data_IF_488110941559
#
_entry.id   IF_488110941559
#
_cell.length_a   1.000
_cell.length_b   1.000
_cell.length_c   1.000
_cell.angle_alpha   90.00
_cell.angle_beta   90.00
_cell.angle_gamma   90.00
#
_symmetry.space_group_name_H-M   'P 1'
#
loop_
_entity.id
_entity.type
_entity.pdbx_description
1 polymer ?
#
# COMPACT_ATOMS: atom_id res chain seq x y z
N UNK A 1 12.01 -77.74 0.43
CA UNK A 1 10.91 -76.54 0.10
C UNK A 1 11.08 -75.09 0.29
N UNK A 2 12.34 -74.87 1.12
CA UNK A 2 12.84 -73.49 1.92
C UNK A 2 13.42 -73.11 1.14
N UNK A 3 14.84 -73.62 0.50
CA UNK A 3 15.78 -73.19 -0.23
C UNK A 3 15.49 -72.32 -1.89
N UNK A 4 14.04 -72.76 -2.30
CA UNK A 4 13.72 -72.47 -3.47
C UNK A 4 13.09 -71.15 -3.90
N UNK A 5 12.25 -71.45 -2.59
CA UNK A 5 11.47 -69.93 -2.46
C UNK A 5 12.49 -68.48 -2.01
N UNK A 6 13.76 -68.64 -1.08
CA UNK A 6 15.06 -67.51 -0.96
C UNK A 6 15.51 -67.61 -2.23
N UNK A 7 15.59 -67.97 -3.24
CA UNK A 7 16.54 -67.86 -4.09
C UNK A 7 15.65 -67.32 -5.69
N UNK A 8 14.31 -67.32 -5.34
CA UNK A 8 13.23 -66.53 -6.20
C UNK A 8 13.08 -65.29 -5.41
N UNK A 9 13.22 -64.95 -4.10
CA UNK A 9 12.98 -63.76 -3.64
C UNK A 9 14.52 -63.14 -3.99
N UNK A 10 15.78 -63.57 -3.48
CA UNK A 10 16.71 -63.10 -4.73
C UNK A 10 16.73 -62.21 -6.47
N UNK A 11 16.59 -63.79 -6.81
CA UNK A 11 15.78 -63.16 -7.90
C UNK A 11 15.31 -61.59 -8.26
N UNK A 12 14.32 -61.66 -7.82
CA UNK A 12 12.61 -61.10 -7.70
C UNK A 12 13.45 -59.18 -7.45
N UNK A 13 14.46 -59.62 -5.94
CA UNK A 13 15.02 -58.77 -5.64
C UNK A 13 16.17 -57.98 -6.20
N UNK A 14 16.95 -58.52 -7.25
CA UNK A 14 18.19 -57.98 -8.37
C UNK A 14 17.60 -57.64 -9.06
N UNK A 15 16.14 -58.00 -10.05
CA UNK A 15 15.54 -57.50 -10.99
C UNK A 15 14.74 -56.61 -10.97
N UNK A 16 14.77 -55.84 -9.45
CA UNK A 16 14.22 -54.23 -9.43
C UNK A 16 15.10 -53.37 -9.50
N UNK A 17 16.70 -54.18 -8.92
CA UNK A 17 17.85 -53.32 -8.99
C UNK A 17 18.19 -52.62 -10.44
N UNK A 18 17.82 -53.45 -11.19
CA UNK A 18 18.03 -53.52 -12.52
C UNK A 18 17.22 -52.23 -13.37
N UNK A 19 15.96 -52.03 -12.94
CA UNK A 19 14.92 -50.99 -13.44
C UNK A 19 15.20 -49.87 -12.94
N UNK A 20 16.45 -49.23 -12.13
CA UNK A 20 16.89 -48.17 -11.83
C UNK A 20 17.96 -47.44 -12.69
N UNK A 21 18.68 -48.45 -13.48
CA UNK A 21 20.00 -47.12 -14.53
C UNK A 21 20.03 -47.46 -15.54
N UNK A 22 18.34 -47.20 -16.00
CA UNK A 22 17.85 -46.51 -17.20
C UNK A 22 17.17 -45.93 -17.58
N UNK A 23 17.90 -44.66 -16.82
CA UNK A 23 17.08 -43.31 -17.15
C UNK A 23 17.99 -42.37 -17.11
N UNK A 24 19.03 -42.58 -18.24
CA UNK A 24 20.01 -41.85 -18.88
C UNK A 24 18.98 -40.73 -19.57
N UNK A 25 18.07 -39.56 -19.03
CA UNK A 25 17.77 -38.87 -19.76
C UNK A 25 16.83 -37.78 -18.78
N UNK A 26 17.44 -36.33 -18.91
CA UNK A 26 16.83 -35.35 -17.44
C UNK A 26 16.22 -35.48 -16.09
N UNK A 27 16.84 -34.88 -15.38
CA UNK A 27 16.87 -34.65 -13.92
C UNK A 27 15.22 -34.58 -14.21
N UNK A 28 14.76 -35.80 -13.28
CA UNK A 28 13.45 -35.62 -12.57
C UNK A 28 12.85 -34.31 -11.76
N UNK A 29 14.07 -33.98 -11.34
CA UNK A 29 13.62 -32.65 -10.26
C UNK A 29 13.98 -31.50 -11.00
N UNK A 30 14.11 -31.19 -12.32
CA UNK A 30 14.61 -29.63 -12.95
C UNK A 30 13.51 -29.24 -12.96
N UNK A 31 13.50 -28.23 -12.57
CA UNK A 31 11.84 -27.18 -12.77
C UNK A 31 11.81 -26.71 -13.93
N UNK A 32 10.27 -27.02 -14.64
CA UNK A 32 10.38 -26.99 -15.67
C UNK A 32 9.91 -25.33 -15.79
N UNK A 33 10.51 -24.79 -16.35
CA UNK A 33 10.10 -22.87 -16.43
C UNK A 33 8.01 -23.23 -17.21
N UNK A 34 7.95 -21.76 -16.35
CA UNK A 34 6.52 -21.60 -17.31
C UNK A 34 6.23 -21.44 -18.22
N UNK A 35 5.41 -21.87 -18.76
CA UNK A 35 4.69 -21.98 -20.14
C UNK A 35 3.81 -20.71 -20.42
N UNK A 36 3.71 -20.24 -21.21
CA UNK A 36 2.70 -19.48 -21.61
C UNK A 36 1.27 -19.82 -22.04
N UNK A 37 0.09 -19.65 -21.99
CA UNK A 37 -1.21 -20.06 -22.06
C UNK A 37 -1.57 -19.87 -23.26
N UNK A 38 -1.66 -18.35 -23.58
CA UNK A 38 -1.80 -17.79 -25.08
C UNK A 38 -0.94 -18.46 -26.56
N UNK A 39 0.64 -18.22 -26.11
CA UNK A 39 1.40 -18.34 -27.09
C UNK A 39 2.16 -19.32 -27.00
N UNK A 40 2.46 -20.40 -26.42
CA UNK A 40 2.80 -22.06 -25.81
C UNK A 40 4.94 -21.16 -25.60
N UNK A 41 5.11 -20.06 -25.28
CA UNK A 41 6.50 -20.12 -25.18
C UNK A 41 6.63 -20.15 -23.55
N UNK A 42 8.09 -20.22 -23.86
CA UNK A 42 8.75 -20.52 -22.42
C UNK A 42 8.84 -19.11 -21.72
N UNK A 43 8.31 -18.53 -20.48
CA UNK A 43 8.55 -17.58 -20.03
C UNK A 43 10.01 -17.68 -18.84
N UNK A 44 10.71 -16.54 -18.92
CA UNK A 44 11.86 -16.83 -18.11
C UNK A 44 13.04 -17.31 -18.94
N UNK A 45 12.97 -17.22 -20.29
CA UNK A 45 14.19 -18.02 -20.87
C UNK A 45 15.53 -16.88 -20.89
N UNK A 46 16.67 -17.76 -21.58
CA UNK A 46 17.69 -16.48 -21.37
C UNK A 46 17.38 -15.68 -23.47
N UNK A 47 16.95 -13.92 -22.63
CA UNK A 47 16.49 -13.34 -23.97
C UNK A 47 15.10 -13.36 -24.19
N UNK A 48 14.04 -14.07 -23.85
CA UNK A 48 13.17 -14.57 -23.52
C UNK A 48 12.02 -13.43 -22.60
N UNK A 49 10.49 -13.29 -22.72
CA UNK A 49 10.07 -12.27 -21.64
C UNK A 49 10.16 -13.00 -19.89
N UNK A 50 10.65 -11.96 -19.43
CA UNK A 50 10.73 -12.44 -18.12
C UNK A 50 9.52 -12.29 -17.07
N UNK A 51 9.15 -12.84 -16.33
CA UNK A 51 7.67 -12.56 -15.37
C UNK A 51 8.83 -12.62 -14.18
N UNK A 52 8.08 -11.45 -13.40
CA UNK A 52 8.55 -11.49 -11.75
C UNK A 52 7.45 -11.90 -11.16
N UNK A 53 7.90 -13.08 -10.54
CA UNK A 53 7.37 -13.71 -9.26
C UNK A 53 6.44 -12.15 -8.68
N UNK A 54 4.71 -11.90 -8.32
CA UNK A 54 4.12 -11.74 -7.35
C UNK A 54 4.35 -12.20 -6.19
N UNK A 55 5.37 -10.95 -5.44
CA UNK A 55 5.13 -10.78 -3.96
C UNK A 55 4.82 -10.24 -3.29
N UNK A 56 3.74 -10.33 -2.20
CA UNK A 56 2.61 -9.55 -1.29
C UNK A 56 3.35 -8.38 -1.04
N UNK A 57 2.86 -7.45 -1.18
CA UNK A 57 2.91 -5.87 -1.25
C UNK A 57 3.06 -5.72 0.40
N UNK A 58 4.32 -5.34 1.03
CA UNK A 58 4.58 -4.78 2.54
C UNK A 58 3.50 -3.62 2.86
N UNK A 59 3.56 -3.64 3.86
CA UNK A 59 2.14 -2.51 4.53
C UNK A 59 3.29 -1.18 3.73
N UNK A 60 3.18 -0.15 3.20
CA UNK A 60 3.54 1.03 3.96
C UNK A 60 3.72 1.93 5.16
N UNK A 61 4.54 2.78 5.19
CA UNK A 61 4.51 2.99 6.75
C UNK A 61 3.24 3.89 6.95
N UNK A 62 2.34 3.97 8.13
CA UNK A 62 1.30 4.16 8.68
C UNK A 62 -0.04 4.08 7.44
N UNK A 63 0.30 2.38 6.87
CA UNK A 63 -0.88 2.21 6.27
C UNK A 63 -1.25 0.63 6.71
N UNK A 64 -2.60 0.87 6.68
CA UNK A 64 -3.89 -0.23 7.19
C UNK A 64 -4.27 -0.89 5.62
N UNK A 65 -4.47 -2.08 5.67
CA UNK A 65 -5.13 -2.54 4.66
C UNK A 65 -6.58 -2.84 5.00
N UNK A 66 -7.34 -2.45 3.99
CA UNK A 66 -9.01 -2.30 3.92
C UNK A 66 -9.35 -3.42 2.73
N UNK A 67 -10.19 -4.49 3.23
CA UNK A 67 -10.82 -5.67 2.19
C UNK A 67 -11.33 -4.79 1.37
N UNK A 68 -11.58 -5.86 -0.08
CA UNK A 68 -12.45 -4.85 -1.07
C UNK A 68 -13.82 -5.40 -0.12
N UNK A 69 -14.72 -4.93 -0.48
CA UNK A 69 -16.05 -5.54 -0.63
C UNK A 69 -17.75 -4.26 -1.12
N UNK A 70 -18.87 -4.77 -1.10
CA UNK A 70 -19.85 -4.11 -1.18
C UNK A 70 -20.90 -3.48 0.08
N UNK A 71 -20.63 -1.81 -0.14
CA UNK A 71 -21.86 -1.32 0.46
C UNK A 71 -22.83 -0.33 0.22
N UNK A 72 -23.79 0.05 0.92
CA UNK A 72 -24.81 0.59 0.49
C UNK A 72 -24.49 2.50 0.97
N UNK A 73 -23.73 3.36 0.06
CA UNK A 73 -23.52 4.79 0.54
C UNK A 73 -24.70 5.15 0.37
N UNK A 74 -25.21 6.67 0.60
CA UNK A 74 -26.12 7.22 1.56
C UNK A 74 -26.61 7.10 2.92
N UNK A 75 -27.34 7.88 3.28
CA UNK A 75 -28.40 8.00 4.18
C UNK A 75 -29.08 6.89 4.47
N UNK A 76 -28.91 5.81 5.29
CA UNK A 76 -30.36 4.70 5.14
C UNK A 76 -31.23 5.32 6.24
N UNK A 77 -31.17 6.29 7.18
CA UNK A 77 -32.30 6.78 7.85
C UNK A 77 -33.23 7.59 7.57
N UNK A 78 -34.11 7.69 7.34
CA UNK A 78 -35.78 8.66 7.10
C UNK A 78 -35.57 9.70 7.76
N UNK A 79 -34.90 11.06 6.98
CA UNK A 79 -35.45 12.02 7.25
C UNK A 79 -36.72 12.59 8.02
N UNK A 80 -36.83 12.90 8.90
CA UNK A 80 -38.38 12.86 9.56
C UNK A 80 -38.75 14.80 8.90
N UNK A 81 -37.84 15.61 8.77
CA UNK A 81 -37.87 16.67 8.14
C UNK A 81 -38.03 16.28 6.25
N UNK A 82 -37.86 15.68 5.92
CA UNK A 82 -38.20 14.84 4.19
C UNK A 82 -37.20 15.56 3.07
N UNK A 83 -36.15 16.36 3.58
CA UNK A 83 -35.07 16.40 2.66
C UNK A 83 -34.86 15.63 1.56
N UNK A 84 -34.87 15.17 0.80
CA UNK A 84 -34.82 13.35 -0.47
C UNK A 84 -33.70 13.90 -1.14
N UNK A 85 -32.41 14.24 -0.58
CA UNK A 85 -31.25 14.18 -1.40
C UNK A 85 -30.60 13.19 -1.52
N UNK A 86 -30.55 11.96 -0.97
CA UNK A 86 -29.47 11.07 -0.46
C UNK A 86 -30.12 9.63 -1.28
N UNK A 87 -30.17 9.27 -2.42
CA UNK A 87 -30.93 7.99 -3.24
C UNK A 87 -29.47 6.71 -2.91
N UNK A 88 -30.03 6.23 -1.56
CA UNK A 88 -28.84 5.03 -1.15
C UNK A 88 -28.72 4.09 -2.31
N UNK A 89 -27.35 3.76 -2.88
CA UNK A 89 -26.60 2.84 -4.00
C UNK A 89 -25.90 2.23 -3.22
N UNK A 90 -26.06 1.24 -4.03
CA UNK A 90 -24.64 0.02 -3.76
C UNK A 90 -23.29 0.24 -4.66
N UNK A 91 -22.49 0.63 -3.85
CA UNK A 91 -21.22 0.66 -4.19
C UNK A 91 -20.13 -0.63 -4.02
N UNK A 92 -19.05 -0.96 -5.09
CA UNK A 92 -18.61 -1.82 -4.47
C UNK A 92 -17.32 -1.67 -4.67
N UNK A 93 -16.41 -1.70 -3.66
CA UNK A 93 -15.12 -0.97 -3.53
C UNK A 93 -14.23 -1.67 -3.33
N UNK A 94 -13.18 -1.86 -4.27
CA UNK A 94 -11.85 -2.58 -3.93
C UNK A 94 -10.98 -2.51 -3.02
N UNK A 95 -9.99 -3.47 -2.91
CA UNK A 95 -9.23 -3.91 -2.21
C UNK A 95 -8.19 -2.42 -1.81
N UNK A 96 -7.82 -2.03 -1.04
CA UNK A 96 -6.96 -0.77 -0.89
C UNK A 96 -6.37 -0.46 0.47
N UNK A 97 -5.51 0.18 0.32
CA UNK A 97 -4.59 0.93 1.72
C UNK A 97 -4.66 2.31 2.09
N UNK A 98 -5.12 2.50 3.51
CA UNK A 98 -5.30 4.07 3.77
C UNK A 98 -4.52 4.30 5.13
N UNK A 99 -4.30 5.96 4.94
CA UNK A 99 -3.33 6.14 6.41
C UNK A 99 -4.40 5.36 7.68
N UNK A 100 -3.71 5.24 8.80
CA UNK A 100 -4.69 4.97 10.06
C UNK A 100 -4.83 6.28 11.02
N UNK A 101 -4.17 7.47 10.57
CA UNK A 101 -4.31 8.86 11.34
C UNK A 101 -4.64 9.98 9.58
N UNK A 102 -5.20 10.84 10.09
CA UNK A 102 -4.88 12.32 9.57
C UNK A 102 -3.03 12.31 9.45
N UNK A 103 -3.39 13.35 8.48
CA UNK A 103 -2.09 13.47 8.06
C UNK A 103 -1.17 14.49 9.34
N UNK A 104 -0.35 14.33 10.21
CA UNK A 104 -0.01 15.33 11.50
C UNK A 104 1.26 16.26 10.58
N UNK A 105 1.08 17.45 11.29
CA UNK A 105 1.54 19.10 11.57
C UNK A 105 3.32 18.64 10.90
N UNK A 106 3.69 17.43 11.99
CA UNK A 106 5.54 17.17 11.49
C UNK A 106 5.54 16.35 10.11
N UNK A 107 4.81 15.86 9.72
CA UNK A 107 4.63 15.17 8.47
C UNK A 107 4.10 15.93 6.98
N UNK A 108 3.81 17.15 7.66
CA UNK A 108 3.26 17.75 6.21
C UNK A 108 4.66 19.35 6.50
N UNK A 109 5.26 19.32 7.59
CA UNK A 109 6.61 20.15 7.58
C UNK A 109 7.72 19.37 6.81
N UNK A 110 8.14 18.35 7.09
CA UNK A 110 8.30 17.25 6.15
C UNK A 110 8.64 17.78 4.75
N UNK A 111 7.55 17.73 4.28
CA UNK A 111 6.74 18.18 2.93
C UNK A 111 7.78 19.50 2.31
N UNK A 112 7.37 20.45 3.61
CA UNK A 112 7.62 21.72 3.24
C UNK A 112 9.46 21.82 3.20
N UNK A 113 9.61 20.90 4.37
CA UNK A 113 11.31 21.15 4.36
C UNK A 113 12.11 20.65 3.27
N UNK A 114 11.29 19.31 2.94
CA UNK A 114 11.84 19.08 1.35
C UNK A 114 11.64 19.80 -0.18
N UNK A 115 10.62 20.83 -0.14
CA UNK A 115 10.62 21.24 -1.21
C UNK A 115 11.29 22.69 -1.16
N UNK A 116 11.76 23.32 0.23
CA UNK A 116 12.56 23.95 0.30
C UNK A 116 14.23 23.93 0.39
N UNK A 117 14.40 22.16 0.04
CA UNK A 117 15.58 21.59 0.02
C UNK A 117 15.94 21.63 -1.36
N UNK A 118 14.92 21.31 -2.45
CA UNK A 118 14.56 21.22 -3.84
C UNK A 118 14.61 22.57 -4.79
N UNK A 119 14.11 22.89 -4.29
CA UNK A 119 13.39 24.77 -4.86
C UNK A 119 13.89 25.56 -3.85
N UNK A 120 15.57 25.77 -4.11
CA UNK A 120 16.33 26.70 -3.01
C UNK A 120 15.60 28.18 -3.22
N UNK A 121 15.25 28.51 -1.92
CA UNK A 121 14.75 29.77 -1.60
C UNK A 121 14.82 31.21 -2.01
N UNK A 122 16.35 30.61 -1.93
CA UNK A 122 17.56 31.79 -2.30
C UNK A 122 16.95 32.41 -3.79
N UNK A 123 15.96 31.97 -5.15
CA UNK A 123 15.79 32.36 -6.28
C UNK A 123 14.20 32.62 -5.74
N UNK A 124 13.74 34.21 -6.91
CA UNK A 124 12.58 34.04 -6.16
C UNK A 124 11.65 33.97 -7.00
N UNK A 125 11.76 33.14 -8.00
CA UNK A 125 10.85 32.07 -8.53
C UNK A 125 10.39 30.62 -7.84
N UNK A 126 11.56 30.29 -7.37
CA UNK A 126 10.94 29.23 -5.97
C UNK A 126 10.28 29.45 -5.39
N UNK A 127 10.58 30.57 -4.41
CA UNK A 127 9.84 31.23 -2.81
C UNK A 127 8.31 30.97 -3.39
N UNK A 128 7.73 31.40 -4.24
CA UNK A 128 6.15 30.97 -4.89
C UNK A 128 5.54 29.36 -4.32
N UNK A 129 6.26 28.99 -5.23
CA UNK A 129 6.41 27.17 -4.99
C UNK A 129 6.48 27.05 -3.51
N UNK A 130 7.21 27.55 -2.56
CA UNK A 130 7.24 27.11 -1.10
C UNK A 130 6.22 27.42 -0.42
N UNK A 131 6.05 28.94 -0.53
CA UNK A 131 4.82 29.82 0.12
C UNK A 131 3.54 29.45 -0.22
N UNK A 132 3.33 29.08 -1.80
CA UNK A 132 2.18 28.29 -2.18
C UNK A 132 2.26 27.02 -1.51
N UNK A 133 2.82 25.97 -0.52
CA UNK A 133 2.55 24.94 0.11
C UNK A 133 2.30 25.22 1.43
N UNK A 134 2.04 26.30 1.82
CA UNK A 134 2.19 26.98 3.11
C UNK A 134 0.86 26.09 3.60
N UNK A 135 0.72 25.98 4.65
CA UNK A 135 -0.79 25.94 4.73
C UNK A 135 -1.44 27.19 5.39
N UNK A 136 -3.03 27.50 5.35
CA UNK A 136 -3.08 29.31 5.93
C UNK A 136 -3.63 28.91 7.55
N UNK A 137 -2.90 29.81 8.21
CA UNK A 137 -2.90 30.11 9.61
C UNK A 137 -4.00 30.62 10.15
N UNK A 138 -4.58 31.54 9.01
CA UNK A 138 -5.90 32.82 9.32
C UNK A 138 -7.10 31.72 9.69
N UNK A 139 -7.17 30.77 9.26
CA UNK A 139 -8.45 29.68 9.29
C UNK A 139 -8.79 29.39 10.69
N UNK A 140 -7.92 29.61 11.86
CA UNK A 140 -8.47 29.75 13.01
C UNK A 140 -9.60 31.08 13.50
N UNK A 141 -8.67 32.25 12.97
CA UNK A 141 -9.32 33.41 13.30
C UNK A 141 -11.08 33.85 12.56
N UNK A 142 -11.48 34.45 13.61
CA UNK A 142 -12.87 34.52 13.68
C UNK A 142 -12.97 36.01 14.14
N UNK A 143 -14.03 37.04 13.85
CA UNK A 143 -13.87 38.46 14.34
C UNK A 143 -14.20 38.64 15.58
N UNK A 144 -14.99 37.77 16.77
CA UNK A 144 -14.94 37.80 18.12
C UNK A 144 -14.14 37.14 18.83
N UNK A 145 -13.38 36.03 18.39
CA UNK A 145 -13.05 34.99 19.47
C UNK A 145 -11.49 35.19 19.32
N UNK A 146 -10.81 35.22 20.84
CA UNK A 146 -9.36 34.70 20.64
C UNK A 146 -8.88 33.68 20.90
N UNK A 147 -8.16 33.69 19.50
CA UNK A 147 -7.39 32.58 19.47
C UNK A 147 -6.19 32.81 18.90
N UNK A 148 -5.70 33.73 18.66
CA UNK A 148 -4.19 34.13 18.46
C UNK A 148 -2.93 32.97 18.56
N UNK A 149 -3.12 32.16 20.05
CA UNK A 149 -2.35 31.17 20.09
C UNK A 149 -2.07 30.51 19.02
N UNK A 150 -3.39 29.88 18.13
CA UNK A 150 -3.71 28.83 17.53
C UNK A 150 -3.10 29.15 16.35
N UNK A 151 -3.34 30.36 15.86
CA UNK A 151 -2.97 31.02 14.33
C UNK A 151 -1.47 31.02 14.64
N UNK A 152 -0.98 31.30 15.65
CA UNK A 152 0.57 31.76 15.72
C UNK A 152 1.62 30.10 15.79
N UNK A 153 0.70 29.38 16.87
CA UNK A 153 2.04 28.52 17.28
C UNK A 153 1.23 26.43 16.48
N UNK A 154 -0.05 26.38 16.28
CA UNK A 154 -0.55 25.52 15.65
C UNK A 154 0.14 24.50 14.56
N UNK A 155 0.58 25.06 14.14
CA UNK A 155 1.63 24.63 12.74
C UNK A 155 3.03 24.94 13.13
N UNK A 156 3.59 25.62 13.88
CA UNK A 156 4.87 25.45 14.52
C UNK A 156 5.40 25.09 15.45
N UNK A 157 4.90 24.80 16.23
CA UNK A 157 5.19 24.66 17.50
C UNK A 157 5.03 23.30 18.19
N UNK A 158 6.23 22.70 18.62
CA UNK A 158 6.50 20.98 18.79
C UNK A 158 5.19 20.47 19.68
N UNK A 159 4.40 21.02 20.71
CA UNK A 159 3.20 20.37 20.78
C UNK A 159 2.30 20.15 20.16
N UNK A 160 1.92 20.99 18.74
CA UNK A 160 1.00 20.67 17.75
C UNK A 160 1.80 19.60 17.06
N UNK A 161 2.70 18.95 17.39
CA UNK A 161 3.54 17.97 15.83
C UNK A 161 2.76 16.72 15.25
N UNK A 162 2.24 16.26 16.38
CA UNK A 162 1.30 15.15 15.91
C UNK A 162 -0.72 15.25 16.14
N UNK A 163 -0.21 16.80 15.66
CA UNK A 163 -2.35 17.22 15.88
C UNK A 163 -2.71 17.26 13.92
N UNK A 164 -3.38 17.24 13.31
CA UNK A 164 -3.67 17.15 12.24
C UNK A 164 -3.42 18.40 11.40
N UNK A 165 -2.59 18.37 10.11
CA UNK A 165 -2.71 18.99 9.30
C UNK A 165 -3.93 20.19 8.88
N UNK A 166 -4.15 21.75 9.42
CA UNK A 166 -5.62 21.87 9.05
C UNK A 166 -4.99 23.33 8.15
N UNK A 167 -6.11 24.01 7.37
CA UNK A 167 -5.63 24.81 6.50
C UNK A 167 -5.04 24.77 5.20
N UNK A 168 -5.18 23.60 4.66
CA UNK A 168 -4.84 23.06 3.67
C UNK A 168 -6.22 22.94 2.10
N UNK A 169 -5.48 23.21 1.08
CA UNK A 169 -6.52 22.79 -0.03
C UNK A 169 -6.57 21.62 -0.81
N UNK A 170 -7.23 21.33 -0.79
CA UNK A 170 -7.50 20.06 -1.74
C UNK A 170 -6.58 19.98 -2.89
N UNK A 171 -6.22 20.98 -3.87
CA UNK A 171 -5.06 20.79 -4.31
C UNK A 171 -3.35 20.79 -3.56
N UNK A 172 -3.27 21.22 -2.85
CA UNK A 172 -1.97 21.23 -1.55
C UNK A 172 -1.85 19.37 -0.96
N UNK A 173 -3.04 19.16 -0.58
CA UNK A 173 -3.43 17.90 -0.25
C UNK A 173 -3.39 16.54 -0.97
N UNK A 174 -3.18 17.20 -2.38
CA UNK A 174 -3.18 16.19 -3.74
C UNK A 174 -1.53 16.29 -4.06
N UNK A 175 -0.78 16.91 -4.10
CA UNK A 175 0.28 17.47 -4.37
C UNK A 175 1.13 16.88 -2.73
N UNK A 176 1.00 16.78 -1.94
CA UNK A 176 1.36 16.14 -0.60
C UNK A 176 1.51 14.71 -0.58
N UNK A 177 0.42 13.94 -1.38
CA UNK A 177 0.23 12.36 -2.15
C UNK A 177 1.23 12.43 -2.65
N UNK A 178 1.51 12.97 -3.97
CA UNK A 178 2.38 12.87 -5.30
C UNK A 178 3.67 13.03 -4.63
N UNK A 179 3.90 13.90 -3.71
CA UNK A 179 6.03 13.78 -3.02
C UNK A 179 5.72 12.75 -2.43
N UNK A 180 4.85 11.81 -1.64
CA UNK A 180 4.61 11.08 -0.41
C UNK A 180 4.98 9.73 -1.60
N UNK A 181 4.40 9.95 -2.67
CA UNK A 181 4.82 8.92 -3.21
C UNK A 181 6.22 8.51 -4.08
N UNK A 182 7.00 9.79 -4.45
CA UNK A 182 8.04 9.61 -4.74
C UNK A 182 9.01 9.83 -3.60
N UNK A 183 8.82 10.15 -1.97
CA UNK A 183 9.63 9.77 -1.02
C UNK A 183 9.78 8.12 -0.52
N UNK A 184 8.79 7.57 -0.76
CA UNK A 184 8.39 6.46 -0.63
C UNK A 184 8.96 5.55 -1.30
N UNK A 185 8.99 5.81 -2.77
CA UNK A 185 9.88 4.76 -3.40
C UNK A 185 11.13 4.91 -3.72
N UNK A 186 11.49 6.40 -3.70
CA UNK A 186 13.22 6.70 -3.20
C UNK A 186 14.25 6.07 -2.28
N UNK A 187 12.97 5.72 -0.91
CA UNK A 187 13.41 5.39 -0.20
C UNK A 187 13.59 3.49 -0.69
N UNK A 188 12.54 3.07 -1.18
CA UNK A 188 12.79 1.81 -1.22
C UNK A 188 13.61 1.67 -2.63
N UNK A 189 14.09 2.55 -3.42
CA UNK A 189 15.03 2.24 -4.20
C UNK A 189 16.29 2.21 -3.66
N UNK A 190 16.82 3.30 -2.63
CA UNK A 190 17.75 3.87 -1.67
C UNK A 190 18.00 2.02 -1.02
N UNK A 191 17.18 1.66 -0.37
CA UNK A 191 16.83 0.46 0.24
C UNK A 191 17.67 -0.94 -0.13
N UNK A 192 16.77 -0.55 -2.04
CA UNK A 192 17.15 -1.81 -2.68
C UNK A 192 18.87 -1.55 -3.44
N UNK A 193 19.37 -0.17 -3.04
CA UNK A 193 20.43 -0.20 -3.52
C UNK A 193 20.61 -0.04 -5.00
N UNK A 194 19.49 0.69 -5.82
CA UNK A 194 19.76 1.36 -7.52
C UNK A 194 19.60 2.64 -7.21
N UNK A 195 19.73 3.38 -6.09
CA UNK A 195 20.13 4.79 -5.80
C UNK A 195 21.06 4.56 -4.81
N UNK A 196 21.88 6.05 -4.85
CA UNK A 196 22.91 6.03 -3.76
C UNK A 196 22.35 6.56 -2.83
N UNK A 197 22.73 6.35 -1.65
CA UNK A 197 22.47 7.05 -0.62
C UNK A 197 23.32 8.50 -0.63
N UNK A 198 24.21 8.99 -1.26
CA UNK A 198 24.83 10.28 -1.57
C UNK A 198 23.79 11.02 -2.42
N UNK A 199 22.82 11.08 -2.89
CA UNK A 199 21.87 11.54 -3.85
C UNK A 199 21.22 12.32 -2.64
N UNK A 200 20.89 11.66 -1.34
CA UNK A 200 19.82 12.05 -0.52
C UNK A 200 20.58 13.77 0.09
N UNK A 201 22.05 14.00 -0.16
CA UNK A 201 22.43 14.63 0.81
C UNK A 201 22.11 16.29 0.20
N UNK A 202 21.94 16.81 1.00
CA UNK A 202 21.77 19.02 0.14
C UNK A 202 22.84 18.97 -0.86
N UNK A 203 21.82 19.73 -1.71
CA UNK A 203 22.20 20.08 -2.93
C UNK A 203 22.54 18.92 -4.13
N UNK A 204 22.39 18.03 -3.69
CA UNK A 204 22.23 16.79 -5.30
C UNK A 204 21.35 16.70 -5.82
N UNK A 205 20.08 17.06 -5.45
CA UNK A 205 18.58 17.12 -5.77
C UNK A 205 18.41 18.75 -5.83
N UNK A 206 18.40 19.35 -6.70
CA UNK A 206 17.66 20.84 -7.35
C UNK A 206 17.32 20.88 -8.61
N UNK A 207 16.52 21.32 -8.21
CA UNK A 207 15.75 21.76 -9.99
C UNK A 207 15.52 20.55 -10.25
N UNK A 208 15.62 20.39 -11.74
CA UNK A 208 14.84 19.55 -12.44
C UNK A 208 15.56 17.96 -12.38
N UNK A 209 17.06 18.16 -11.41
CA UNK A 209 17.96 16.96 -11.17
C UNK A 209 16.64 16.34 -9.62
N UNK A 210 15.86 16.22 -9.25
CA UNK A 210 14.58 15.35 -8.26
C UNK A 210 14.19 14.51 -9.01
N UNK A 211 14.41 13.48 -8.04
CA UNK A 211 13.46 11.95 -8.30
C UNK A 211 12.04 12.39 -8.16
N UNK A 212 11.70 11.66 -9.16
CA UNK A 212 10.41 11.84 -9.59
C UNK A 212 10.14 10.05 -10.12
N UNK A 213 9.22 9.05 -9.37
CA UNK A 213 8.39 7.78 -9.65
C UNK A 213 8.54 7.65 -11.19
N UNK A 214 7.79 8.78 -11.46
CA UNK A 214 7.04 8.75 -13.29
C UNK A 214 8.00 8.97 -14.07
N UNK A 215 9.34 9.81 -13.89
CA UNK A 215 10.56 10.43 -14.59
C UNK A 215 11.27 9.08 -14.33
N UNK A 216 11.18 8.35 -13.54
CA UNK A 216 12.57 7.37 -12.88
C UNK A 216 11.99 5.59 -13.87
N UNK A 217 10.92 5.75 -13.66
CA UNK A 217 9.82 4.78 -14.22
C UNK A 217 10.47 4.79 -16.26
N UNK A 218 10.07 6.23 -16.72
CA UNK A 218 10.25 6.20 -18.24
C UNK A 218 11.79 6.04 -18.18
N UNK A 219 13.21 6.08 -17.59
CA UNK A 219 14.18 6.41 -17.62
C UNK A 219 14.74 7.82 -18.09
N UNK A 220 14.13 8.86 -17.80
CA UNK A 220 13.95 10.58 -18.40
C UNK A 220 15.65 11.00 -16.68
N UNK A 221 14.52 10.23 -15.78
CA UNK A 221 15.59 10.56 -14.53
C UNK A 221 16.27 9.61 -14.03
N UNK A 222 17.88 9.57 -14.33
CA UNK A 222 18.87 8.50 -13.50
C UNK A 222 19.74 9.02 -12.36
N UNK A 223 19.30 8.16 -11.28
CA UNK A 223 20.30 8.67 -10.46
C UNK A 223 21.68 7.39 -9.90
N UNK A 224 22.74 7.93 -9.66
CA UNK A 224 23.69 6.80 -10.02
C UNK A 224 23.71 5.78 -9.45
N UNK A 225 24.05 4.59 -9.25
CA UNK A 225 23.40 3.64 -8.70
C UNK A 225 24.56 3.57 -7.04
N UNK A 226 23.72 3.04 -6.20
CA UNK A 226 24.37 2.41 -5.03
C UNK A 226 25.22 1.17 -4.99
N UNK A 227 26.27 1.55 -3.99
CA UNK A 227 27.21 0.10 -3.60
C UNK A 227 27.34 -1.68 -4.00
N UNK A 228 25.50 -1.16 -3.25
CA UNK A 228 24.91 -2.89 -3.14
C UNK A 228 24.59 -3.36 -4.47
N UNK A 229 24.44 -2.45 -5.69
CA UNK A 229 23.95 -2.57 -7.00
C UNK A 229 25.48 -3.20 -7.85
N UNK A 230 26.48 -3.67 -7.26
CA UNK A 230 27.45 -4.06 -8.16
C UNK A 230 26.70 -5.26 -9.56
N UNK A 231 26.70 -5.01 -10.60
CA UNK A 231 26.15 -5.91 -11.72
C UNK A 231 26.89 -7.40 -11.70
N UNK A 232 26.22 -8.26 -11.04
CA UNK A 232 26.93 -9.49 -10.69
C UNK A 232 27.38 -9.99 -12.46
N UNK A 233 28.45 -10.49 -12.86
CA UNK A 233 28.60 -10.49 -14.23
C UNK A 233 27.89 -10.36 -15.02
N UNK A 234 27.64 -9.35 -15.70
CA UNK A 234 27.80 -8.70 -17.39
C UNK A 234 26.00 -8.62 -17.38
N UNK A 235 25.58 -9.10 -16.22
CA UNK A 235 23.72 -8.88 -16.19
C UNK A 235 23.50 -7.18 -15.73
N UNK A 236 23.39 -6.26 -17.07
CA UNK A 236 22.56 -4.65 -16.26
C UNK A 236 21.21 -5.28 -15.36
N UNK A 237 21.06 -4.97 -14.27
CA UNK A 237 20.29 -4.80 -13.47
C UNK A 237 19.16 -3.66 -14.21
N UNK A 238 18.07 -4.65 -14.73
CA UNK A 238 16.56 -4.14 -15.26
C UNK A 238 16.51 -3.09 -14.88
N UNK A 239 16.05 -1.64 -15.46
CA UNK A 239 15.21 -0.86 -14.46
C UNK A 239 14.62 -0.99 -13.59
N UNK A 240 14.16 -0.85 -12.44
CA UNK A 240 12.87 -0.85 -11.86
C UNK A 240 11.82 -0.68 -12.60
N UNK A 241 10.80 -1.37 -12.98
CA UNK A 241 9.55 -1.19 -13.56
C UNK A 241 8.59 -1.65 -12.79
N UNK A 242 7.16 -1.27 -12.95
CA UNK A 242 6.25 -1.32 -12.08
C UNK A 242 5.72 -3.17 -12.13
N UNK A 243 6.12 -3.55 -13.36
CA UNK A 243 6.16 -4.98 -13.40
C UNK A 243 6.82 -6.00 -12.63
N UNK A 244 7.76 -5.22 -12.44
CA UNK A 244 9.04 -6.04 -11.19
C UNK A 244 8.28 -6.24 -9.64
N UNK A 245 7.05 -5.01 -9.74
CA UNK A 245 6.83 -4.40 -8.33
C UNK A 245 7.71 -4.09 -7.18
N UNK A 246 8.98 -3.13 -7.68
CA UNK A 246 9.81 -2.73 -7.36
C UNK A 246 9.58 -1.54 -6.63
N UNK A 247 8.28 -1.01 -7.51
CA UNK A 247 8.04 0.59 -7.13
C UNK A 247 6.70 0.28 -6.67
N UNK A 248 6.36 0.93 -5.74
CA UNK A 248 4.68 0.82 -5.48
C UNK A 248 3.76 1.95 -5.76
N UNK A 249 2.62 1.57 -5.82
CA UNK A 249 1.39 2.35 -6.18
C UNK A 249 1.66 3.72 -6.02
N UNK A 250 0.74 4.82 -6.49
CA UNK A 250 0.84 6.53 -6.12
C UNK A 250 -0.15 6.78 -4.95
N UNK A 251 0.31 7.43 -4.16
CA UNK A 251 -0.94 7.65 -2.83
C UNK A 251 -1.36 8.84 -3.65
N UNK A 252 -2.85 8.72 -3.55
CA UNK A 252 -3.86 9.79 -3.63
C UNK A 252 -4.67 10.10 -2.74
N UNK A 253 -5.70 10.92 -2.60
CA UNK A 253 -7.28 11.38 -2.17
C UNK A 253 -8.12 10.12 -2.28
N UNK A 254 -8.81 9.45 -1.28
CA UNK A 254 -9.75 8.51 -1.58
C UNK A 254 -10.77 9.21 -1.89
N UNK A 255 -11.73 8.35 -2.71
CA UNK A 255 -12.63 8.74 -3.52
C UNK A 255 -13.72 8.44 -2.10
N UNK A 256 -14.89 8.95 -1.87
CA UNK A 256 -16.17 9.73 -1.34
C UNK A 256 -16.57 8.43 -0.59
N UNK A 257 -16.39 6.92 -1.93
CA UNK A 257 -16.92 5.73 -1.55
C UNK A 257 -15.94 4.84 -1.08
N UNK A 258 -14.62 5.24 -0.85
CA UNK A 258 -13.25 4.93 -0.48
C UNK A 258 -13.96 4.71 1.30
N UNK A 259 -13.59 6.36 1.16
CA UNK A 259 -13.52 6.72 2.62
C UNK A 259 -14.60 6.20 3.63
N UNK A 260 -16.49 6.83 3.22
CA UNK A 260 -16.92 6.22 3.91
C UNK A 260 -17.22 4.99 3.94
N UNK A 261 -16.26 3.87 3.23
CA UNK A 261 -16.40 2.49 2.99
C UNK A 261 -15.62 2.18 4.06
N UNK A 262 -14.17 2.75 4.81
CA UNK A 262 -13.42 2.58 5.54
C UNK A 262 -13.68 3.12 6.72
N UNK A 263 -14.20 4.42 6.68
CA UNK A 263 -15.12 4.92 7.97
C UNK A 263 -16.31 3.43 8.37
N UNK A 264 -16.87 3.17 8.09
CA UNK A 264 -17.96 2.01 8.20
C UNK A 264 -17.60 0.70 8.43
N UNK A 265 -16.93 0.59 9.84
CA UNK A 265 -16.31 -0.34 10.61
C UNK A 265 -16.77 -1.59 10.11
N UNK A 266 -16.34 -2.21 9.30
CA UNK A 266 -16.47 -3.47 8.71
C UNK A 266 -15.38 -4.41 9.24
N UNK A 267 -14.74 -3.91 9.56
CA UNK A 267 -13.09 -4.53 10.18
C UNK A 267 -13.25 -6.06 10.87
N UNK A 268 -14.37 -6.21 11.65
CA UNK A 268 -14.80 -6.94 12.66
C UNK A 268 -15.23 -8.48 11.53
N UNK A 269 -16.13 -8.31 10.57
CA UNK A 269 -17.35 -9.35 10.36
C UNK A 269 -17.07 -9.51 8.72
N UNK A 270 -16.38 -9.21 7.96
CA UNK A 270 -15.81 -9.72 6.92
C UNK A 270 -15.33 -11.26 7.03
N UNK A 271 -16.13 -12.29 6.95
CA UNK A 271 -15.53 -13.51 7.32
C UNK A 271 -14.31 -13.82 6.69
N UNK A 272 -12.79 -14.31 7.59
CA UNK A 272 -12.13 -14.78 7.34
C UNK A 272 -12.53 -15.86 6.08
N UNK A 273 -11.41 -15.88 5.23
CA UNK A 273 -11.56 -16.79 4.01
C UNK A 273 -11.57 -18.43 4.79
N UNK A 274 -12.62 -18.94 5.08
CA UNK A 274 -13.21 -19.76 5.85
C UNK A 274 -12.56 -20.89 4.81
N UNK A 275 -11.38 -21.87 5.01
CA UNK A 275 -11.19 -23.01 4.66
C UNK A 275 -12.33 -23.74 4.61
N UNK A 276 -12.93 -23.76 5.76
CA UNK A 276 -13.47 -24.93 6.66
C UNK A 276 -14.60 -24.42 7.49
N UNK A 277 -15.56 -23.57 7.04
CA UNK A 277 -16.61 -23.35 8.14
C UNK A 277 -18.10 -22.57 7.27
N UNK A 278 -19.12 -23.52 6.53
CA UNK A 278 -20.11 -22.46 6.10
C UNK A 278 -20.92 -21.61 6.31
N UNK A 279 -20.25 -20.38 7.06
CA UNK A 279 -20.35 -19.01 7.19
C UNK A 279 -20.42 -18.13 6.03
N UNK A 280 -20.65 -18.31 5.23
CA UNK A 280 -21.00 -17.69 3.84
C UNK A 280 -20.89 -16.29 4.49
N UNK A 281 -20.40 -15.43 4.47
CA UNK A 281 -20.25 -13.96 4.64
C UNK A 281 -20.71 -13.31 3.18
N UNK A 282 -22.09 -13.29 3.00
CA UNK A 282 -23.00 -12.33 1.85
C UNK A 282 -23.75 -11.37 2.64
N UNK A 283 -22.78 -10.18 2.30
CA UNK A 283 -23.27 -8.61 2.69
C UNK A 283 -23.87 -8.11 3.97
N UNK A 284 -22.70 -7.08 4.39
CA UNK A 284 -22.93 -6.67 5.67
C UNK A 284 -23.65 -5.45 5.96
N UNK A 285 -25.18 -5.48 5.60
CA UNK A 285 -25.98 -4.29 5.72
C UNK A 285 -26.98 -4.40 7.24
N UNK A 286 -26.35 -5.18 7.63
CA UNK A 286 -26.86 -5.87 9.42
C UNK A 286 -25.62 -5.61 10.56
N UNK A 287 -24.67 -5.85 10.42
CA UNK A 287 -23.68 -5.18 11.32
C UNK A 287 -22.69 -3.91 11.00
N UNK A 288 -23.22 -2.85 10.63
CA UNK A 288 -22.82 -1.55 10.32
C UNK A 288 -21.94 -1.01 11.62
N UNK A 289 -20.51 -1.06 11.96
CA UNK A 289 -20.09 -0.39 13.92
C UNK A 289 -20.02 1.17 13.33
N UNK A 290 -20.13 1.52 14.13
CA UNK A 290 -20.16 3.54 13.92
C UNK A 290 -18.69 3.74 14.26
N UNK A 291 -17.84 2.56 15.16
CA UNK A 291 -16.54 2.92 15.19
C UNK A 291 -15.55 1.72 14.92
N UNK A 292 -14.95 2.36 14.03
CA UNK A 292 -13.40 0.75 13.61
C UNK A 292 -13.07 0.58 14.86
N UNK A 293 -13.00 1.11 15.91
CA UNK A 293 -12.03 0.18 17.11
C UNK A 293 -12.73 0.01 18.14
N UNK A 294 -14.40 -0.40 17.86
CA UNK A 294 -14.91 -0.97 19.05
C UNK A 294 -15.57 -2.59 18.46
N UNK A 295 -15.01 -2.84 19.65
CA UNK A 295 -15.69 -4.76 19.43
C UNK A 295 -17.09 -5.22 19.28
N UNK A 296 -17.89 -3.92 19.95
CA UNK A 296 -19.01 -4.20 19.85
C UNK A 296 -20.18 -3.26 18.61
N UNK A 297 -20.59 -4.42 18.07
CA UNK A 297 -21.47 -3.83 16.90
C UNK A 297 -22.48 -2.52 17.64
N UNK A 298 -22.94 -2.71 18.73
CA UNK A 298 -24.08 -1.39 19.24
C UNK A 298 -23.66 -0.40 20.44
N UNK A 299 -22.58 -0.49 20.66
CA UNK A 299 -21.78 0.96 21.24
C UNK A 299 -21.92 0.58 22.73
N UNK A 300 -22.84 0.44 23.17
CA UNK A 300 -23.06 0.69 25.04
C UNK A 300 -23.74 -0.60 25.46
N UNK A 301 -24.41 -2.14 24.85
CA UNK A 301 -24.88 -3.16 25.10
C UNK A 301 -24.64 -4.08 24.61
N UNK A 302 -24.66 -5.20 25.90
CA UNK A 302 -24.10 -6.59 24.95
C UNK A 302 -25.74 -7.12 25.16
N UNK A 303 -25.75 -7.97 23.52
CA UNK A 303 -27.01 -8.56 22.89
C UNK A 303 -26.70 -9.76 23.51
N UNK A 304 -26.31 -10.14 24.30
CA UNK A 304 -26.40 -11.97 24.82
C UNK A 304 -27.96 -11.69 25.82
N UNK A 305 -28.70 -12.57 25.46
CA UNK A 305 -29.48 -12.74 26.40
C UNK A 305 -29.47 -13.82 27.45
N UNK A 306 -28.63 -13.40 28.80
CA UNK A 306 -28.36 -14.55 29.39
C UNK A 306 -29.35 -14.70 30.52
N UNK A 307 -29.52 -15.72 31.69
CA UNK A 307 -29.92 -15.82 32.48
C UNK A 307 -30.36 -14.81 33.96
N UNK A 308 -29.77 -13.58 33.24
CA UNK A 308 -29.65 -12.58 34.30
C UNK A 308 -30.60 -11.39 33.86
N UNK A 309 -31.20 -11.35 32.75
CA UNK A 309 -32.08 -10.49 32.57
C UNK A 309 -33.42 -10.80 32.65
N UNK A 310 -34.34 -10.26 33.67
CA UNK A 310 -35.68 -10.77 34.34
C UNK A 310 -36.39 -10.94 33.02
N UNK A 311 -37.37 -11.63 32.97
CA UNK A 311 -38.58 -12.10 32.25
C UNK A 311 -39.08 -11.00 32.12
#
# INVERSE_FOLDING_TARGET
>A
MVYTLRFSLYLLLLGSLSFLSSCKGKSIFAKKSPKSSVTGWNYNEKGGFQVAKSKDQANGPGLVFVEGGTYTMGQTEEDVMGDWNNIPRRVSVPSFYIDRTEVANVHYREYIFWLAKVFDPSDPENVKIVEGALPDTLVWRSELSYNEPSVELYFRHPSFNMYPVVGVSWKQAKDFCLWRTDRYNEATLVEKGYINKNNLKPGAQQGDNNFNTRSYTLGLYTAPPGKAMKPSKGKVPGLPSIESGMVGPEYRLPFEAEWEYAAYGLIAQNPRTSIKEGKRGEELQSNKQIYPWGQNVNGLRENRKGSLQGQ
#
